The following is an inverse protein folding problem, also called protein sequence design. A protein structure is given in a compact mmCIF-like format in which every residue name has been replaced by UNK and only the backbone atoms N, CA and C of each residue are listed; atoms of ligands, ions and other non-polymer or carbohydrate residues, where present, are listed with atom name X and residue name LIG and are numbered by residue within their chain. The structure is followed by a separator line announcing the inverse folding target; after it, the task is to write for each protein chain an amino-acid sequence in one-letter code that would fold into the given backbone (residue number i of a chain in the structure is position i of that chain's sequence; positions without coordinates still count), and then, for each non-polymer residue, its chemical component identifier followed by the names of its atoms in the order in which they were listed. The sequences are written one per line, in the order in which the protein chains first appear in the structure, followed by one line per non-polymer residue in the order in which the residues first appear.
data_IF_840018782542
#
_entry.id   IF_840018782542
#
_cell.length_a   1.000
_cell.length_b   1.000
_cell.length_c   1.000
_cell.angle_alpha   90.00
_cell.angle_beta   90.00
_cell.angle_gamma   90.00
#
_symmetry.space_group_name_H-M   'P 1'
#
loop_
_entity.id
_entity.type
_entity.pdbx_description
1 polymer ?
#
# COMPACT_ATOMS: atom_id res chain seq x y z
N UNK A 1 2.70 9.82 15.38
CA UNK A 1 3.46 8.90 13.77
C UNK A 1 2.97 7.52 14.27
N UNK A 2 2.04 6.54 13.48
CA UNK A 2 1.90 5.37 13.16
C UNK A 2 3.37 4.62 12.94
N UNK A 3 3.91 3.25 13.84
CA UNK A 3 4.61 2.39 13.04
C UNK A 3 4.67 1.78 11.99
N UNK A 4 5.07 1.74 11.12
CA UNK A 4 4.57 0.86 9.98
C UNK A 4 5.43 -0.38 10.11
N UNK A 5 5.01 -1.62 10.41
CA UNK A 5 5.48 -2.93 10.21
C UNK A 5 5.02 -3.66 8.61
N UNK A 6 6.23 -4.00 8.55
CA UNK A 6 6.09 -4.66 6.50
C UNK A 6 6.24 -5.92 6.92
N UNK A 7 4.98 -6.90 6.79
CA UNK A 7 4.75 -8.72 6.68
C UNK A 7 5.79 -8.65 5.43
N UNK A 8 6.48 -10.35 5.60
CA UNK A 8 7.13 -11.03 4.97
C UNK A 8 6.54 -11.43 3.55
N UNK A 9 5.03 -11.51 3.55
CA UNK A 9 4.56 -11.56 2.19
C UNK A 9 5.04 -9.54 1.14
N UNK A 10 4.78 -8.69 2.07
CA UNK A 10 4.69 -7.58 1.36
C UNK A 10 6.30 -7.33 0.74
N UNK A 11 7.18 -7.36 1.73
CA UNK A 11 8.74 -7.51 1.72
C UNK A 11 9.05 -8.38 0.30
N UNK A 12 8.38 -9.60 0.02
CA UNK A 12 9.07 -10.41 -1.09
C UNK A 12 8.21 -10.07 -2.35
N UNK A 13 6.89 -9.33 -2.29
CA UNK A 13 6.11 -8.26 -3.55
C UNK A 13 7.01 -7.29 -3.72
N UNK A 14 7.14 -6.46 -3.09
CA UNK A 14 7.66 -5.42 -2.80
C UNK A 14 9.17 -5.42 -4.28
N UNK A 15 10.25 -6.94 -3.34
CA UNK A 15 11.17 -6.66 -4.28
C UNK A 15 10.89 -7.32 -5.34
N UNK A 16 10.04 -7.87 -6.21
CA UNK A 16 9.29 -8.26 -7.17
C UNK A 16 9.21 -7.19 -7.98
N UNK A 17 8.64 -6.10 -7.43
CA UNK A 17 8.03 -4.91 -8.07
C UNK A 17 9.10 -3.96 -8.60
N UNK A 18 9.73 -3.64 -7.16
CA UNK A 18 11.33 -2.97 -7.87
C UNK A 18 11.85 -3.67 -9.16
N UNK A 19 11.73 -4.87 -9.51
CA UNK A 19 12.49 -5.12 -10.63
C UNK A 19 11.41 -5.61 -11.89
N UNK A 20 10.02 -5.10 -11.56
CA UNK A 20 9.13 -5.04 -12.58
C UNK A 20 9.05 -4.04 -13.45
N UNK A 21 7.67 -3.58 -14.06
CA UNK A 21 7.61 -2.87 -14.94
C UNK A 21 7.32 -1.45 -14.41
N UNK A 22 7.03 -1.36 -13.22
CA UNK A 22 7.30 -0.01 -12.30
C UNK A 22 8.39 0.47 -11.85
N UNK A 23 9.10 -0.37 -11.79
CA UNK A 23 10.75 0.24 -10.83
C UNK A 23 10.90 1.32 -10.80
N UNK A 24 10.92 2.03 -11.65
CA UNK A 24 11.21 3.52 -12.13
C UNK A 24 10.45 4.21 -11.39
N UNK A 25 8.74 4.18 -11.18
CA UNK A 25 7.94 5.31 -10.55
C UNK A 25 7.83 4.48 -9.03
N UNK A 26 7.44 3.08 -8.88
CA UNK A 26 7.06 2.70 -7.58
C UNK A 26 6.99 3.25 -6.13
N UNK A 27 8.53 3.65 -6.04
CA UNK A 27 8.64 4.48 -5.04
C UNK A 27 7.69 5.92 -4.46
N UNK A 28 8.24 6.35 -5.67
CA UNK A 28 7.19 7.98 -5.80
C UNK A 28 5.63 8.01 -5.70
N UNK A 29 5.31 6.44 -5.97
CA UNK A 29 4.08 6.04 -5.88
C UNK A 29 3.62 5.60 -4.56
N UNK A 30 4.49 4.98 -3.90
CA UNK A 30 4.46 4.32 -2.97
C UNK A 30 4.71 4.82 -1.24
N UNK A 31 5.71 6.22 -1.42
CA UNK A 31 5.92 6.83 -0.42
C UNK A 31 4.91 7.72 0.01
N UNK A 32 4.01 8.53 -0.17
CA UNK A 32 3.34 9.30 -0.18
C UNK A 32 2.04 8.99 0.61
N UNK A 33 1.71 7.19 0.24
CA UNK A 33 0.88 6.49 0.94
C UNK A 33 1.37 5.83 2.30
N UNK A 34 2.65 6.02 2.28
CA UNK A 34 3.28 5.14 3.78
C UNK A 34 3.30 6.39 4.70
N UNK A 35 3.43 7.56 4.02
CA UNK A 35 3.62 8.61 4.90
C UNK A 35 2.38 9.29 5.40
N UNK A 36 1.26 9.32 4.57
CA UNK A 36 -0.17 8.59 4.88
C UNK A 36 -1.07 8.95 5.78
N UNK A 37 -0.43 7.51 5.62
CA UNK A 37 -0.87 6.08 6.64
C UNK A 37 -0.18 6.41 8.10
N UNK A 38 0.83 6.44 7.99
CA UNK A 38 1.72 7.00 9.44
C UNK A 38 1.44 7.91 10.08
N UNK A 39 0.96 8.97 9.40
CA UNK A 39 0.10 10.71 9.44
C UNK A 39 -1.21 10.85 10.05
N UNK A 40 -2.18 9.37 9.88
CA UNK A 40 -3.28 9.50 10.29
C UNK A 40 -4.12 10.22 9.14
N UNK A 41 -3.61 10.54 8.04
CA UNK A 41 -4.22 11.59 6.95
C UNK A 41 -4.48 10.79 5.89
N UNK A 42 -6.00 11.11 5.52
CA UNK A 42 -6.96 10.29 4.32
C UNK A 42 -5.65 10.30 3.17
N UNK A 43 -5.80 9.06 2.56
CA UNK A 43 -5.28 8.98 1.05
C UNK A 43 -5.62 10.32 0.33
N UNK A 44 -5.30 10.52 -0.87
CA UNK A 44 -5.87 11.17 -1.86
C UNK A 44 -7.43 10.01 -2.88
N UNK A 45 -8.26 10.74 -3.06
CA UNK A 45 -9.22 10.08 -3.94
C UNK A 45 -8.97 8.77 -4.68
N UNK A 46 -7.87 9.09 -5.68
CA UNK A 46 -7.71 8.70 -6.52
C UNK A 46 -6.88 7.23 -6.39
N UNK A 47 -6.50 7.32 -5.25
CA UNK A 47 -5.94 5.76 -4.63
C UNK A 47 -7.03 4.83 -4.65
N UNK A 48 -8.18 5.20 -3.94
CA UNK A 48 -9.43 4.39 -4.42
C UNK A 48 -9.46 3.89 -2.89
N UNK A 49 -8.68 3.82 -2.07
CA UNK A 49 -8.81 3.50 -0.35
C UNK A 49 -9.81 2.91 0.06
N UNK A 50 -10.20 1.48 0.03
CA UNK A 50 -11.86 0.87 0.91
C UNK A 50 -11.40 -0.47 1.38
N UNK A 51 -12.16 -1.32 2.39
CA UNK A 51 -12.01 -2.50 3.28
C UNK A 51 -12.26 -3.18 2.17
N UNK A 52 -11.54 -4.71 2.78
CA UNK A 52 -11.80 -5.94 1.66
C UNK A 52 -12.50 -6.73 2.49
N UNK A 53 -13.44 -7.32 2.12
CA UNK A 53 -14.27 -8.57 2.49
C UNK A 53 -13.71 -10.00 2.42
N UNK A 54 -14.54 -10.77 2.93
CA UNK A 54 -13.92 -12.08 3.06
C UNK A 54 -12.74 -12.91 4.30
N UNK A 55 -11.86 -13.40 3.85
CA UNK A 55 -10.57 -14.10 4.63
C UNK A 55 -9.95 -12.64 4.26
N UNK A 56 -9.68 -11.64 3.84
CA UNK A 56 -9.34 -10.13 3.83
C UNK A 56 -10.00 -9.30 4.62
N UNK A 57 -11.47 -9.63 5.54
CA UNK A 57 -11.86 -8.86 6.49
C UNK A 57 -11.15 -8.07 7.06
N UNK A 58 -11.43 -6.89 7.70
CA UNK A 58 -10.46 -5.65 8.18
C UNK A 58 -9.39 -5.73 7.60
N UNK A 59 -8.90 -5.93 6.73
CA UNK A 59 -7.44 -5.66 5.48
C UNK A 59 -8.04 -4.07 4.82
N UNK A 60 -7.83 -3.46 3.99
CA UNK A 60 -7.73 -2.41 3.30
C UNK A 60 -6.76 -2.84 2.34
N UNK A 61 -7.11 -2.11 0.71
CA UNK A 61 -6.26 -1.52 -0.03
C UNK A 61 -6.56 -0.15 -1.17
N UNK A 62 -5.72 -0.25 -2.03
CA UNK A 62 -5.37 1.14 -2.02
C UNK A 62 -4.57 1.02 -3.50
N UNK A 63 -5.15 1.55 -4.87
CA UNK A 63 -4.35 1.88 -6.18
C UNK A 63 -3.05 2.97 -5.88
N UNK A 64 -2.19 2.27 -6.08
CA UNK A 64 -0.91 3.47 -6.19
C UNK A 64 -0.37 3.37 -7.60
N UNK A 65 -0.99 2.62 -8.38
CA UNK A 65 -1.05 2.10 -10.45
C UNK A 65 -1.92 1.56 -10.60
N UNK A 66 -2.21 1.34 -11.84
CA UNK A 66 -3.61 0.33 -12.07
C UNK A 66 -3.48 -0.66 -11.77
N UNK A 67 -2.12 -1.75 -11.48
CA UNK A 67 -1.71 -3.09 -11.02
C UNK A 67 -1.30 -2.78 -10.09
N UNK A 68 -0.55 -2.29 -8.83
CA UNK A 68 0.12 -2.31 -7.71
C UNK A 68 -1.09 -2.12 -6.79
N UNK A 69 -1.31 -2.91 -6.09
CA UNK A 69 -1.86 -2.84 -4.88
C UNK A 69 -1.69 -2.79 -3.43
N UNK A 70 -1.60 -2.24 -2.71
CA UNK A 70 -0.64 -2.08 -1.23
C UNK A 70 -1.90 -2.61 -0.19
N UNK A 71 -1.82 -3.94 0.11
CA UNK A 71 -2.59 -4.55 1.16
C UNK A 71 -2.19 -3.60 2.32
N UNK A 72 -3.48 -3.35 3.43
CA UNK A 72 -2.50 -3.22 4.71
C UNK A 72 -3.81 -3.23 5.60
N UNK A 73 -3.40 -3.08 7.29
CA UNK A 73 -4.44 -3.20 8.22
C UNK A 73 -3.89 -1.92 9.02
N UNK A 74 -4.60 -0.95 9.47
CA UNK A 74 -4.64 0.01 10.74
C UNK A 74 -5.03 -0.92 11.89
N UNK A 75 -4.50 -0.69 12.78
CA UNK A 75 -5.10 -0.96 14.60
C UNK A 75 -4.93 0.17 15.03
#
# INVERSE_FOLDING_TARGET
MRTIDRSSAFKRDYKRETKGQHRATLDDALKPVLLALATDQPLDARCRDHDLSGDWAGYRECHIKPDVLPVYRKY
#
